data_IF_929382674457
#
_entry.id   IF_929382674457
#
_cell.length_a   1.000
_cell.length_b   1.000
_cell.length_c   1.000
_cell.angle_alpha   90.00
_cell.angle_beta   90.00
_cell.angle_gamma   90.00
#
_symmetry.space_group_name_H-M   'P 1'
#
loop_
_entity.id
_entity.type
_entity.pdbx_description
1 polymer ?
#
# COMPACT_ATOMS: atom_id res chain seq x y z
N UNK A 1 -17.04 4.87 3.37
CA UNK A 1 -18.00 5.91 3.83
C UNK A 1 -16.74 7.12 4.12
N UNK A 2 -15.41 7.09 4.19
CA UNK A 2 -14.23 7.61 4.65
C UNK A 2 -13.38 8.52 3.49
N UNK A 3 -13.32 9.61 3.63
CA UNK A 3 -13.02 10.25 2.14
C UNK A 3 -11.40 10.31 2.19
N UNK A 4 -10.87 9.62 3.54
CA UNK A 4 -9.45 10.07 3.85
C UNK A 4 -8.82 9.07 4.77
N UNK A 5 -7.84 9.14 5.25
CA UNK A 5 -7.41 8.10 6.45
C UNK A 5 -7.68 8.86 8.04
N UNK A 6 -7.99 10.50 8.18
CA UNK A 6 -8.16 10.90 9.03
C UNK A 6 -9.75 10.54 9.79
N UNK A 7 -10.26 10.53 8.50
CA UNK A 7 -12.13 10.20 8.85
C UNK A 7 -12.15 9.17 9.01
N UNK A 8 -11.36 7.78 8.35
CA UNK A 8 -12.03 6.73 8.73
C UNK A 8 -11.09 6.29 10.01
N UNK A 9 -10.01 6.69 10.42
CA UNK A 9 -9.52 6.35 11.64
C UNK A 9 -10.92 7.34 13.19
N UNK A 10 -11.05 8.04 12.89
CA UNK A 10 -12.36 9.09 13.62
C UNK A 10 -13.67 7.94 13.36
N UNK A 11 -13.67 7.63 12.58
CA UNK A 11 -15.09 6.49 12.88
C UNK A 11 -15.00 5.09 13.04
N UNK A 12 -13.82 4.80 13.20
CA UNK A 12 -13.63 3.48 13.92
C UNK A 12 -13.61 3.54 15.21
N UNK A 13 -12.94 5.05 15.59
CA UNK A 13 -12.50 5.22 16.94
C UNK A 13 -14.34 4.91 17.95
N UNK A 14 -14.74 5.78 17.13
CA UNK A 14 -16.35 5.95 17.31
C UNK A 14 -17.14 4.56 17.60
N UNK A 15 -16.91 3.50 16.58
CA UNK A 15 -17.41 2.27 16.68
C UNK A 15 -16.94 1.66 18.00
N UNK A 16 -15.76 1.94 18.36
CA UNK A 16 -14.94 1.40 19.91
C UNK A 16 -15.39 1.43 20.93
N UNK A 17 -15.32 3.59 20.80
CA UNK A 17 -15.65 4.14 22.02
C UNK A 17 -17.07 4.85 21.74
N UNK A 18 -18.08 5.00 21.87
CA UNK A 18 -18.80 5.92 21.49
C UNK A 18 -19.02 6.78 23.03
N UNK A 19 -19.06 7.91 22.22
CA UNK A 19 -19.59 8.78 23.39
C UNK A 19 -18.30 9.66 24.01
N UNK A 20 -16.97 9.16 23.53
CA UNK A 20 -16.10 9.98 23.87
C UNK A 20 -15.36 11.38 22.67
N UNK A 21 -14.88 12.49 23.30
CA UNK A 21 -14.20 13.47 22.33
C UNK A 21 -12.93 12.46 21.24
N UNK A 22 -13.62 12.94 19.91
CA UNK A 22 -12.80 12.79 19.23
C UNK A 22 -11.62 13.87 18.65
N UNK A 23 -10.50 12.62 18.78
CA UNK A 23 -9.38 13.41 17.63
C UNK A 23 -8.57 12.50 17.28
N UNK A 24 -7.57 12.89 15.86
CA UNK A 24 -7.06 12.01 15.22
C UNK A 24 -6.11 10.93 15.61
N UNK A 25 -5.59 12.07 16.70
CA UNK A 25 -4.09 11.39 17.26
C UNK A 25 -4.66 10.78 18.21
N UNK A 26 -5.93 10.73 19.22
CA UNK A 26 -6.24 9.75 20.07
C UNK A 26 -6.36 8.63 19.75
N UNK A 27 -7.40 8.29 18.45
CA UNK A 27 -8.04 7.40 17.57
C UNK A 27 -6.76 6.69 16.76
N UNK A 28 -5.55 7.24 16.16
CA UNK A 28 -4.52 6.74 15.64
C UNK A 28 -4.08 6.14 16.61
N UNK A 29 -3.36 6.01 18.07
CA UNK A 29 -2.92 5.43 19.07
C UNK A 29 -3.59 4.53 19.62
N UNK A 30 -4.89 5.22 19.85
CA UNK A 30 -6.13 3.65 20.25
C UNK A 30 -5.57 2.47 19.22
N UNK A 31 -6.13 2.98 17.63
CA UNK A 31 -6.54 1.95 17.10
C UNK A 31 -4.96 0.98 17.00
N UNK A 32 -3.80 1.84 16.90
CA UNK A 32 -2.07 1.32 16.60
C UNK A 32 -2.36 0.18 17.62
N UNK A 33 -2.53 1.18 19.18
CA UNK A 33 -2.36 -0.13 20.54
C UNK A 33 -2.93 -1.43 20.49
N UNK A 34 -4.46 -1.15 19.96
CA UNK A 34 -5.13 -2.53 20.02
C UNK A 34 -5.03 -3.19 19.06
N UNK A 35 -4.53 -3.08 17.90
CA UNK A 35 -4.26 -3.32 16.65
C UNK A 35 -2.87 -4.01 16.22
N UNK A 36 -2.67 -3.11 16.49
CA UNK A 36 -1.04 -3.19 15.40
C UNK A 36 -0.22 -2.43 16.55
N UNK A 37 -0.10 -2.50 17.79
CA UNK A 37 1.16 -2.41 18.46
C UNK A 37 2.43 -3.35 18.21
N UNK A 38 3.75 -3.00 17.59
CA UNK A 38 5.30 -3.70 17.36
C UNK A 38 5.61 -4.43 18.29
N UNK A 39 4.90 -4.58 19.73
CA UNK A 39 5.62 -5.37 20.56
C UNK A 39 4.45 -6.23 20.56
N UNK A 40 3.15 -6.46 20.60
CA UNK A 40 1.73 -7.38 20.65
C UNK A 40 1.84 -8.13 18.89
N UNK A 41 2.53 -7.38 18.07
CA UNK A 41 1.91 -7.76 16.43
C UNK A 41 3.52 -7.59 15.58
N UNK A 42 4.54 -8.06 16.00
CA UNK A 42 5.76 -8.76 15.24
C UNK A 42 5.34 -9.42 14.55
N UNK A 43 4.97 -8.74 12.71
CA UNK A 43 5.07 -9.54 11.50
C UNK A 43 6.22 -10.30 11.23
N UNK A 44 6.31 -11.51 11.62
CA UNK A 44 7.32 -12.33 11.22
C UNK A 44 7.56 -12.32 9.65
N UNK A 45 8.18 -13.16 9.41
CA UNK A 45 8.38 -12.46 7.90
C UNK A 45 7.27 -13.51 7.00
N UNK A 46 7.00 -14.22 7.65
CA UNK A 46 5.33 -15.06 6.86
C UNK A 46 4.57 -14.56 7.17
N UNK A 47 4.41 -13.17 8.39
CA UNK A 47 2.83 -12.89 8.20
C UNK A 47 2.88 -11.58 7.61
N UNK A 48 4.18 -10.85 7.04
CA UNK A 48 4.23 -9.90 6.07
C UNK A 48 3.59 -10.17 4.68
N UNK A 49 4.22 -11.62 4.39
CA UNK A 49 4.06 -11.92 2.74
C UNK A 49 2.74 -12.42 2.81
N UNK A 50 1.88 -13.05 4.33
CA UNK A 50 0.60 -12.92 4.21
C UNK A 50 -0.39 -11.68 3.93
N UNK A 51 -0.05 -10.58 4.73
CA UNK A 51 -0.19 -9.56 4.83
C UNK A 51 -0.44 -8.83 3.45
N UNK A 52 0.57 -8.91 2.56
CA UNK A 52 0.94 -8.60 1.67
C UNK A 52 0.20 -8.87 0.40
N UNK A 53 -0.07 -10.05 0.46
CA UNK A 53 -0.87 -11.19 -0.49
C UNK A 53 -2.19 -11.01 -0.33
N UNK A 54 -2.95 -10.73 1.16
CA UNK A 54 -4.28 -9.93 1.34
C UNK A 54 -4.35 -8.56 0.44
N UNK A 55 -3.30 -7.61 0.82
CA UNK A 55 -3.92 -5.97 0.80
C UNK A 55 -3.55 -5.39 -0.51
N UNK A 56 -2.36 -6.09 -0.99
CA UNK A 56 -1.71 -5.91 -2.62
C UNK A 56 -2.64 -5.37 -3.37
N UNK A 57 -2.38 -3.96 -3.88
CA UNK A 57 -3.36 -3.99 -4.78
C UNK A 57 -4.25 -4.96 -5.96
N UNK A 58 -3.09 -5.10 -6.82
CA UNK A 58 -3.25 -6.29 -7.96
C UNK A 58 -4.04 -7.19 -7.64
N UNK A 59 -3.96 -8.01 -6.68
CA UNK A 59 -5.21 -9.23 -6.07
C UNK A 59 -6.67 -8.49 -5.87
N UNK A 60 -6.53 -7.39 -5.72
CA UNK A 60 -7.92 -6.68 -5.40
C UNK A 60 -8.63 -6.10 -6.74
N UNK A 61 -7.80 -6.07 -7.62
CA UNK A 61 -8.13 -5.04 -9.27
C UNK A 61 -8.01 -5.62 -10.23
N UNK A 62 -7.40 -6.98 -10.34
CA UNK A 62 -7.30 -8.59 -11.13
C UNK A 62 -8.75 -8.99 -11.44
N UNK A 63 -9.00 -8.74 -13.07
CA UNK A 63 -10.80 -9.22 -13.12
C UNK A 63 -11.91 -8.11 -13.19
N UNK A 64 -11.57 -7.09 -12.77
CA UNK A 64 -12.11 -5.98 -12.43
C UNK A 64 -12.10 -4.54 -13.59
N UNK A 65 -13.30 -3.76 -13.86
CA UNK A 65 -13.22 -2.80 -14.60
C UNK A 65 -12.85 -2.02 -14.39
N UNK A 66 -11.58 -0.83 -14.75
CA UNK A 66 -11.30 0.29 -14.22
C UNK A 66 -12.83 1.50 -13.92
N UNK A 67 -12.96 2.24 -13.44
CA UNK A 67 -14.30 3.62 -13.16
C UNK A 67 -13.65 4.68 -13.82
N UNK A 68 -11.90 4.99 -13.05
CA UNK A 68 -11.28 5.76 -13.80
C UNK A 68 -10.39 5.85 -14.84
N UNK A 69 -9.07 7.02 -15.17
CA UNK A 69 -8.20 6.51 -15.81
C UNK A 69 -7.27 6.41 -14.54
N UNK A 70 -5.92 5.27 -14.48
CA UNK A 70 -5.17 4.94 -13.95
C UNK A 70 -3.86 5.78 -14.22
N UNK A 71 -3.54 6.69 -13.58
CA UNK A 71 -2.00 7.99 -14.30
C UNK A 71 -0.47 7.48 -13.17
N UNK A 72 0.22 7.33 -13.47
CA UNK A 72 1.44 7.28 -12.64
C UNK A 72 1.91 7.94 -12.37
N UNK A 73 1.99 7.99 -10.47
CA UNK A 73 2.31 8.55 -10.42
C UNK A 73 4.06 9.30 -10.30
N UNK A 74 4.46 8.51 -10.25
CA UNK A 74 6.07 8.84 -10.88
C UNK A 74 6.50 9.60 -12.31
N UNK A 75 5.51 9.10 -13.20
CA UNK A 75 5.88 9.87 -14.60
C UNK A 75 4.65 10.56 -15.03
N UNK A 76 3.48 10.74 -14.56
CA UNK A 76 2.44 11.50 -14.75
C UNK A 76 1.86 10.89 -16.54
N UNK A 77 2.19 9.42 -16.51
CA UNK A 77 1.73 8.87 -18.09
C UNK A 77 0.45 8.07 -17.57
N UNK A 78 -0.71 7.56 -18.31
CA UNK A 78 -1.80 6.99 -18.31
C UNK A 78 -1.59 5.70 -18.14
N UNK A 79 -1.49 4.54 -17.11
CA UNK A 79 -1.27 3.54 -17.35
C UNK A 79 -2.02 2.40 -17.97
N UNK A 80 -3.44 3.00 -17.85
CA UNK A 80 -4.55 2.49 -18.18
C UNK A 80 -5.59 3.37 -18.29
N UNK A 81 -6.53 3.42 -19.21
CA UNK A 81 -8.21 4.25 -19.69
C UNK A 81 -9.58 3.70 -18.65
N UNK A 82 -10.29 4.13 -18.12
CA UNK A 82 -11.34 4.04 -17.79
C UNK A 82 -12.25 3.03 -19.01
N UNK A 83 -12.67 1.99 -18.46
CA UNK A 83 -13.83 1.12 -18.91
C UNK A 83 -12.24 -0.10 -19.48
N UNK A 84 -10.86 -0.07 -19.19
CA UNK A 84 -10.64 -1.14 -19.25
C UNK A 84 -10.73 -2.06 -18.22
N UNK A 85 -10.93 -3.33 -18.47
CA UNK A 85 -10.73 -4.88 -17.88
C UNK A 85 -9.54 -5.10 -17.49
N UNK A 86 -9.05 -5.55 -15.99
CA UNK A 86 -7.47 -5.21 -15.18
C UNK A 86 -7.70 -6.80 -15.47
N UNK A 87 -6.36 -7.40 -16.55
CA UNK A 87 -5.76 -8.89 -16.36
C UNK A 87 -4.53 -8.53 -15.41
N UNK A 88 -4.03 -9.92 -15.38
CA UNK A 88 -2.51 -9.84 -14.39
C UNK A 88 -1.68 -9.08 -14.85
N UNK A 89 -1.17 -8.76 -16.23
CA UNK A 89 0.29 -7.95 -16.53
C UNK A 89 -0.26 -6.26 -16.14
N UNK A 90 -1.71 -5.80 -16.46
CA UNK A 90 -1.67 -4.57 -16.48
C UNK A 90 -1.95 -4.31 -14.54
N UNK A 91 -2.27 -5.12 -14.11
CA UNK A 91 -2.91 -5.24 -12.49
C UNK A 91 -1.29 -5.33 -11.65
N UNK A 92 -0.23 -5.90 -11.98
CA UNK A 92 1.19 -5.79 -11.95
C UNK A 92 2.02 -4.36 -12.49
N UNK A 93 1.14 -3.72 -13.28
CA UNK A 93 1.68 -2.32 -13.63
C UNK A 93 1.39 -1.81 -12.97
N UNK A 94 0.36 -1.59 -12.71
CA UNK A 94 -0.60 -0.39 -11.90
C UNK A 94 0.41 -0.29 -10.46
N UNK A 95 0.83 -1.98 -9.43
CA UNK A 95 0.91 -2.22 -8.23
C UNK A 95 1.94 -1.79 -8.61
N UNK A 96 3.31 -2.03 -9.43
CA UNK A 96 4.40 -1.23 -9.04
C UNK A 96 4.57 0.02 -9.90
N UNK A 97 3.94 0.66 -10.57
CA UNK A 97 3.98 1.90 -10.55
C UNK A 97 3.55 3.10 -8.82
N UNK A 98 3.39 2.01 -7.77
CA UNK A 98 3.36 2.85 -6.86
C UNK A 98 1.91 4.09 -6.70
N UNK A 99 0.51 2.91 -7.55
CA UNK A 99 -0.64 3.90 -7.64
C UNK A 99 -1.01 3.98 -6.15
N UNK A 100 -1.82 5.16 -5.55
CA UNK A 100 -2.21 5.11 -4.25
C UNK A 100 -3.32 4.47 -3.82
N UNK A 101 -4.42 4.39 -5.25
CA UNK A 101 -5.84 3.97 -5.04
C UNK A 101 -5.99 3.84 -6.61
N UNK A 102 -7.22 3.25 -6.75
CA UNK A 102 -7.57 2.51 -8.08
C UNK A 102 -9.28 2.94 -8.25
N UNK A 103 -10.23 3.40 -8.65
CA UNK A 103 -11.26 3.48 -8.93
C UNK A 103 -12.13 2.39 -9.48
N UNK A 104 -12.55 1.25 -9.32
CA UNK A 104 -13.15 -0.13 -9.84
C UNK A 104 -14.26 0.44 -10.08
N UNK A 105 -15.48 0.25 -11.65
CA UNK A 105 -16.64 -0.30 -11.23
C UNK A 105 -17.44 -0.95 -10.75
N UNK A 106 -18.36 -1.15 -10.04
CA UNK A 106 -19.16 -2.22 -9.53
C UNK A 106 -20.76 -2.54 -11.07
N UNK A 107 -20.31 -3.86 -11.16
CA UNK A 107 -21.64 -4.43 -11.98
C UNK A 107 -23.02 -4.22 -11.29
N UNK A 108 -23.18 -4.50 -9.94
CA UNK A 108 -24.22 -4.49 -9.20
C UNK A 108 -24.47 -2.92 -8.79
N UNK A 109 -24.02 -2.62 -8.94
CA UNK A 109 -24.58 -0.86 -8.52
C UNK A 109 -23.99 0.07 -9.06
N UNK A 110 -24.52 1.38 -8.72
CA UNK A 110 -24.08 2.67 -9.91
C UNK A 110 -22.66 3.48 -9.03
N UNK A 111 -22.21 2.87 -8.25
CA UNK A 111 -21.68 3.30 -7.18
C UNK A 111 -20.15 2.42 -7.34
N UNK A 112 -19.29 3.46 -7.74
CA UNK A 112 -17.89 3.27 -8.28
C UNK A 112 -17.17 2.48 -6.42
N UNK A 113 -16.14 1.96 -6.56
CA UNK A 113 -15.52 1.43 -5.28
C UNK A 113 -13.70 2.26 -5.63
N UNK A 114 -13.32 2.80 -4.36
CA UNK A 114 -11.73 3.02 -4.73
C UNK A 114 -11.54 2.03 -3.75
N UNK A 115 -10.34 1.53 -4.49
CA UNK A 115 -9.57 0.52 -3.77
C UNK A 115 -8.38 1.06 -3.37
N UNK A 116 -7.55 0.83 -2.35
CA UNK A 116 -6.52 2.09 -2.13
C UNK A 116 -5.47 0.38 -1.76
N UNK A 117 -4.03 1.13 -1.98
CA UNK A 117 -3.03 0.22 -2.15
C UNK A 117 -2.27 0.34 -0.88
N UNK A 118 -1.77 -0.88 -0.47
CA UNK A 118 -0.42 -0.57 1.43
C UNK A 118 0.57 -0.50 0.82
N UNK A 119 1.07 0.50 -0.72
CA UNK A 119 2.40 0.64 -1.28
C UNK A 119 3.69 -0.29 -0.84
N UNK A 120 2.86 -1.85 -1.26
CA UNK A 120 3.67 -2.30 -1.01
C UNK A 120 4.76 -2.56 -2.73
N UNK A 121 5.68 -2.57 -2.98
CA UNK A 121 6.28 -2.67 -4.46
C UNK A 121 7.20 -3.94 -4.90
N UNK A 122 7.37 -4.67 -6.16
CA UNK A 122 8.29 -5.08 -6.29
C UNK A 122 9.81 -4.49 -6.44
N UNK A 123 10.51 -4.92 -5.71
CA UNK A 123 11.91 -4.00 -6.19
C UNK A 123 12.63 -4.09 -7.76
N UNK A 124 12.78 -5.11 -7.88
CA UNK A 124 13.31 -4.98 -9.47
C UNK A 124 12.48 -4.36 -10.97
N UNK A 125 11.16 -4.44 -10.23
CA UNK A 125 9.96 -3.92 -11.17
C UNK A 125 10.55 -2.15 -11.40
N UNK A 126 10.70 -2.01 -10.47
CA UNK A 126 11.01 -0.08 -10.18
C UNK A 126 11.75 0.27 -10.15
N UNK A 127 13.22 -0.82 -9.67
CA UNK A 127 14.47 0.03 -9.76
C UNK A 127 15.38 -1.02 -10.71
N UNK A 128 15.15 -2.23 -11.05
CA UNK A 128 15.41 -2.82 -11.84
C UNK A 128 16.63 -3.79 -11.82
N UNK A 129 16.84 -3.58 -10.06
CA UNK A 129 17.77 -4.44 -8.58
C UNK A 129 17.39 -5.85 -8.65
N UNK A 130 18.49 -7.11 -9.07
CA UNK A 130 17.34 -8.01 -8.56
C UNK A 130 16.99 -7.87 -7.19
N UNK A 131 16.81 -8.39 -6.18
CA UNK A 131 16.32 -8.36 -4.91
C UNK A 131 16.89 -9.23 -3.87
N UNK A 132 17.86 -10.42 -4.60
CA UNK A 132 18.59 -11.06 -4.67
C UNK A 132 19.93 -10.79 -4.01
N UNK A 133 20.85 -10.32 -4.74
CA UNK A 133 21.91 -8.78 -4.48
C UNK A 133 21.74 -8.05 -3.22
N UNK A 134 20.22 -7.45 -2.98
CA UNK A 134 20.76 -6.98 -1.81
C UNK A 134 19.89 -7.42 -1.21
N UNK A 135 19.82 -8.49 -0.74
CA UNK A 135 18.91 -9.23 0.52
C UNK A 135 17.94 -8.99 0.22
N UNK A 136 16.71 -8.79 -0.27
CA UNK A 136 15.30 -8.14 -0.31
C UNK A 136 14.68 -9.69 -0.58
N UNK A 137 13.80 -10.22 -0.01
CA UNK A 137 13.14 -11.77 -0.30
C UNK A 137 11.19 -11.10 -0.46
N UNK A 138 10.93 -10.24 -0.20
CA UNK A 138 9.59 -10.17 -0.70
C UNK A 138 9.34 -8.18 -0.80
N UNK A 139 8.07 -8.20 -0.99
CA UNK A 139 7.66 -6.59 -1.53
C UNK A 139 8.59 -5.37 -0.96
N UNK A 140 8.42 -4.56 -1.23
CA UNK A 140 9.51 -3.53 -0.54
C UNK A 140 8.01 -1.74 -0.11
N UNK A 141 8.49 -1.52 0.81
CA UNK A 141 7.64 -0.04 1.09
C UNK A 141 7.83 0.69 0.35
N UNK A 142 6.96 0.92 -0.58
CA UNK A 142 7.69 2.45 -1.76
C UNK A 142 8.10 3.47 -0.56
N UNK A 143 7.52 4.20 0.06
CA UNK A 143 7.37 5.16 0.76
C UNK A 143 9.11 5.67 1.20
N UNK A 144 9.51 4.28 1.71
CA UNK A 144 10.95 4.25 1.61
C UNK A 144 12.37 4.38 0.70
N UNK A 145 11.31 3.22 -0.20
CA UNK A 145 12.37 2.89 -1.39
C UNK A 145 12.67 4.54 -2.07
N UNK A 146 11.56 5.32 -2.28
CA UNK A 146 11.54 6.33 -2.99
C UNK A 146 12.69 7.85 -2.44
N UNK A 147 12.44 7.63 -0.82
CA UNK A 147 13.16 8.33 -0.07
C UNK A 147 14.64 7.70 -0.21
N UNK A 148 15.12 6.78 -0.50
CA UNK A 148 16.67 6.28 -0.57
C UNK A 148 16.78 6.37 -2.46
N UNK A 149 15.93 6.17 -3.24
CA UNK A 149 15.72 6.97 -4.57
C UNK A 149 15.96 8.00 -4.64
N UNK A 150 15.75 9.30 -4.16
CA UNK A 150 16.13 10.70 -3.75
C UNK A 150 17.18 11.08 -3.41
N UNK A 151 17.64 10.20 -2.31
CA UNK A 151 19.30 10.75 -1.69
C UNK A 151 20.46 9.92 -2.67
N UNK A 152 20.16 8.97 -3.26
CA UNK A 152 20.98 8.79 -4.19
C UNK A 152 21.28 9.29 -5.42
N UNK A 153 20.16 9.54 -6.27
CA UNK A 153 20.20 10.32 -7.24
C UNK A 153 20.48 9.91 -8.91
N UNK A 154 20.05 8.32 -8.60
CA UNK A 154 20.05 7.35 -9.90
C UNK A 154 21.29 6.72 -9.65
N UNK A 155 22.53 6.62 -8.84
CA UNK A 155 23.70 5.90 -8.65
C UNK A 155 22.87 4.73 -8.13
N UNK A 156 23.30 3.44 -9.04
CA UNK A 156 23.06 1.98 -8.77
C UNK A 156 23.43 1.64 -7.77
N UNK A 157 25.25 2.13 -7.78
CA UNK A 157 25.90 1.01 -6.57
C UNK A 157 25.49 1.37 -5.08
N UNK A 158 25.29 2.95 -5.22
CA UNK A 158 25.04 4.02 -4.15
C UNK A 158 23.45 3.30 -3.48
N UNK A 159 22.48 3.30 -4.44
CA UNK A 159 21.40 2.68 -4.06
C UNK A 159 21.32 1.25 -3.48
N UNK A 160 21.97 0.47 -3.84
CA UNK A 160 22.03 -1.20 -3.16
C UNK A 160 22.84 -0.76 -2.02
N UNK A 161 23.54 -0.31 -1.81
CA UNK A 161 23.82 -0.39 -0.50
C UNK A 161 22.97 0.30 0.28
N UNK A 162 22.55 1.75 0.14
CA UNK A 162 21.27 2.04 0.51
C UNK A 162 19.99 1.18 1.00
N UNK A 163 19.63 0.38 0.38
CA UNK A 163 18.98 -0.80 0.34
C UNK A 163 18.97 -1.43 1.35
N UNK A 164 20.52 -2.35 1.40
CA UNK A 164 21.07 -3.10 2.06
C UNK A 164 21.09 -2.72 3.91
N UNK A 165 21.40 -1.50 3.51
CA UNK A 165 21.26 -0.92 5.23
C UNK A 165 19.93 -0.37 5.29
N UNK A 166 18.91 -0.42 4.88
CA UNK A 166 17.57 0.01 5.15
C UNK A 166 16.66 -1.24 5.15
N UNK A 167 16.86 -2.42 5.14
CA UNK A 167 16.20 -3.59 4.98
C UNK A 167 15.09 -3.57 5.66
N UNK A 168 15.20 -3.41 7.06
CA UNK A 168 14.17 -3.60 8.00
C UNK A 168 13.27 -2.41 7.94
N UNK A 169 13.20 -1.21 7.35
CA UNK A 169 12.71 -0.15 7.03
C UNK A 169 11.42 -0.37 5.73
N UNK A 170 12.14 -0.98 4.90
CA UNK A 170 11.77 -1.43 3.36
C UNK A 170 10.80 -2.66 3.50
N UNK A 171 11.27 -3.73 4.21
CA UNK A 171 10.22 -4.69 4.94
C UNK A 171 9.78 -4.41 6.22
N UNK A 172 9.42 -3.79 6.18
CA UNK A 172 8.47 -3.43 7.97
C UNK A 172 7.99 -4.72 8.28
N UNK A 173 8.16 -4.80 9.44
CA UNK A 173 7.99 -5.98 10.47
C UNK A 173 6.72 -5.52 11.40
N UNK A 174 6.43 -4.15 10.98
CA UNK A 174 5.26 -3.82 11.71
C UNK A 174 4.14 -3.32 10.80
N UNK A 175 2.88 -2.93 10.73
CA UNK A 175 1.97 -2.89 10.01
C UNK A 175 2.17 -0.95 10.09
N UNK A 176 2.06 -0.85 9.33
CA UNK A 176 1.54 0.28 8.18
C UNK A 176 1.07 0.89 8.36
N UNK A 177 0.27 2.48 8.27
CA UNK A 177 -0.45 3.16 7.78
C UNK A 177 -1.38 2.70 6.61
N UNK A 178 -0.47 2.55 5.69
CA UNK A 178 -0.94 2.25 4.41
C UNK A 178 -1.72 0.47 4.39
N UNK A 179 -1.54 -0.14 5.32
CA UNK A 179 -1.74 -1.38 5.55
C UNK A 179 -3.54 -1.45 6.06
N UNK A 180 -3.41 -0.37 7.51
CA UNK A 180 -4.57 -0.26 8.31
C UNK A 180 -5.39 0.60 7.01
N UNK A 181 -5.11 1.57 6.30
CA UNK A 181 -5.93 1.98 5.36
C UNK A 181 -6.39 0.64 4.74
N UNK A 182 -5.94 0.34 3.84
CA UNK A 182 -6.29 -0.71 2.99
C UNK A 182 -6.90 -1.95 4.04
N UNK A 183 -6.83 -2.80 4.71
CA UNK A 183 -6.98 -3.22 5.41
C UNK A 183 -8.92 -2.52 5.44
N UNK A 184 -9.03 -1.90 6.59
CA UNK A 184 -10.33 -0.90 6.14
C UNK A 184 -11.22 -0.69 5.12
N UNK A 185 -10.63 -0.58 4.07
CA UNK A 185 -10.99 -0.27 2.79
C UNK A 185 -11.32 -1.87 1.95
N UNK A 186 -10.55 -2.78 2.69
CA UNK A 186 -10.64 -4.01 1.80
C UNK A 186 -12.04 -5.21 2.63
N UNK A 187 -12.43 -4.49 4.05
CA UNK A 187 -14.06 -4.88 4.58
C UNK A 187 -15.01 -3.77 4.52
N UNK A 188 -14.87 -3.06 3.64
CA UNK A 188 -15.62 -2.18 3.20
C UNK A 188 -16.28 -2.76 1.72
#
# INVERSE_FOLDING_TARGET
TSENYQEGLLELYKKIRPGEPLAVDSAESLITSMFFDPRRYDLAKVGRYKFNKKLMLKNRITGHTLAEDVVSPMTGEVIAEAGAVVDRELADAIQNAAVPYVWIAREESDRNIKVLSNMMVDLKAVCGIDPEEVGVTELVYYPVLAELLEETAGDIDELKEAIHKNIHELIPKHITKEDIMASINYNM
#
